data_IF_864912249052
#
_entry.id   IF_864912249052
#
_cell.length_a   1.000
_cell.length_b   1.000
_cell.length_c   1.000
_cell.angle_alpha   90.00
_cell.angle_beta   90.00
_cell.angle_gamma   90.00
#
_symmetry.space_group_name_H-M   'P 1'
#
loop_
_entity.id
_entity.type
_entity.pdbx_description
1 polymer ?
#
# COMPACT_ATOMS: atom_id res chain seq x y z
N UNK A 1 13.98 3.25 -14.64
CA UNK A 1 13.65 3.99 -13.89
C UNK A 1 12.20 3.27 -12.87
N UNK A 2 11.27 3.01 -13.91
CA UNK A 2 9.96 2.90 -13.06
C UNK A 2 10.25 1.51 -11.85
N UNK A 3 11.24 0.31 -12.12
CA UNK A 3 10.84 -0.22 -10.79
C UNK A 3 11.44 0.11 -9.40
N UNK A 4 12.27 1.55 -9.50
CA UNK A 4 12.28 2.07 -7.97
C UNK A 4 10.85 2.72 -7.66
N UNK A 5 10.38 2.86 -8.23
CA UNK A 5 8.32 3.51 -8.00
C UNK A 5 8.31 2.18 -7.13
N UNK A 6 7.98 1.06 -7.16
CA UNK A 6 7.19 -0.34 -6.82
C UNK A 6 8.44 -0.26 -5.73
N UNK A 7 9.21 -0.64 -5.78
CA UNK A 7 10.62 -0.46 -4.07
C UNK A 7 10.35 0.28 -3.08
N UNK A 8 10.21 1.69 -3.45
CA UNK A 8 9.59 2.77 -2.31
C UNK A 8 8.33 2.06 -2.17
N UNK A 9 7.32 2.21 -2.72
CA UNK A 9 5.97 1.95 -2.10
C UNK A 9 5.85 0.92 -1.36
N UNK A 10 6.98 -0.45 -1.54
CA UNK A 10 6.77 -2.00 -0.73
C UNK A 10 7.44 -1.35 0.82
N UNK A 11 8.16 0.15 1.19
CA UNK A 11 8.47 0.54 2.12
C UNK A 11 7.30 1.90 2.52
N UNK A 12 6.48 2.34 2.20
CA UNK A 12 5.71 2.79 2.38
C UNK A 12 4.53 2.52 3.38
N UNK A 13 4.15 3.33 4.93
CA UNK A 13 3.21 2.69 5.45
C UNK A 13 3.76 2.30 7.17
N UNK A 14 5.00 2.41 7.06
CA UNK A 14 6.18 1.88 8.36
C UNK A 14 5.30 3.17 9.12
N UNK A 15 4.96 4.52 8.89
CA UNK A 15 4.41 5.05 9.79
C UNK A 15 3.27 5.06 10.54
N UNK A 16 2.09 3.91 10.41
CA UNK A 16 0.94 3.78 10.55
C UNK A 16 1.38 2.82 11.82
N UNK A 17 2.92 2.53 11.66
CA UNK A 17 3.00 1.40 13.39
C UNK A 17 3.72 2.46 14.14
N UNK A 18 3.98 3.25 14.14
CA UNK A 18 5.19 4.33 14.73
C UNK A 18 4.08 4.56 15.90
N UNK A 19 2.37 4.68 16.04
CA UNK A 19 1.86 5.21 16.83
C UNK A 19 1.29 3.96 17.63
N UNK A 20 1.91 3.09 17.05
CA UNK A 20 2.02 1.39 18.41
C UNK A 20 2.96 1.34 19.18
N UNK A 21 3.98 2.14 19.27
CA UNK A 21 5.40 1.92 20.00
C UNK A 21 5.90 1.95 21.48
N UNK A 22 4.22 3.23 21.21
CA UNK A 22 4.12 3.40 23.13
C UNK A 22 3.84 1.80 23.84
N UNK A 23 2.98 0.47 22.98
CA UNK A 23 2.53 -0.73 23.44
C UNK A 23 4.36 -1.54 23.58
N UNK A 24 5.40 -1.34 23.27
CA UNK A 24 6.49 -1.99 23.46
C UNK A 24 6.82 -2.17 24.13
N UNK A 25 6.93 -3.36 24.87
CA UNK A 25 7.90 -3.66 26.05
C UNK A 25 9.49 -2.79 25.37
N UNK A 26 10.50 -2.48 26.06
CA UNK A 26 11.34 -1.43 25.69
C UNK A 26 11.78 -0.88 24.47
N UNK A 27 11.02 0.25 24.32
CA UNK A 27 10.57 0.93 22.85
C UNK A 27 12.04 0.81 22.56
N UNK A 28 12.95 1.59 23.08
CA UNK A 28 14.22 2.28 23.26
C UNK A 28 15.29 1.30 22.16
N UNK A 29 15.18 0.11 21.93
CA UNK A 29 16.06 -1.31 21.70
C UNK A 29 14.87 -2.09 20.74
N UNK A 30 13.50 -2.59 21.13
CA UNK A 30 13.23 -3.29 20.51
C UNK A 30 12.35 -2.79 19.45
N UNK A 31 12.32 -1.51 19.55
CA UNK A 31 11.91 -0.24 18.04
C UNK A 31 12.54 -0.46 16.81
N UNK A 32 14.12 -0.03 17.01
CA UNK A 32 14.94 -0.45 15.97
C UNK A 32 14.83 -1.39 15.30
N UNK A 33 15.06 -2.69 16.82
CA UNK A 33 15.60 -4.28 16.59
C UNK A 33 13.93 -4.76 15.34
N UNK A 34 13.02 -4.60 15.69
CA UNK A 34 11.68 -4.65 14.94
C UNK A 34 11.74 -4.34 13.52
N UNK A 35 12.08 -2.87 13.43
CA UNK A 35 12.23 -2.17 12.13
C UNK A 35 13.38 -3.13 11.30
N UNK A 36 14.55 -3.09 11.53
CA UNK A 36 15.91 -3.56 11.12
C UNK A 36 15.20 -5.31 10.43
N UNK A 37 14.59 -6.20 11.50
CA UNK A 37 14.00 -7.25 11.44
C UNK A 37 12.93 -7.25 10.11
N UNK A 38 12.25 -6.58 10.19
CA UNK A 38 10.88 -6.40 9.24
C UNK A 38 11.80 -6.04 7.60
N UNK A 39 12.53 -5.23 7.59
CA UNK A 39 13.49 -4.59 6.64
C UNK A 39 13.77 -6.04 6.07
N UNK A 40 14.29 -6.39 6.76
CA UNK A 40 15.40 -7.94 5.88
C UNK A 40 14.57 -8.93 5.59
N UNK A 41 13.29 -9.15 6.09
CA UNK A 41 11.89 -10.13 6.20
C UNK A 41 11.34 -9.46 4.87
N UNK A 42 10.95 -8.32 4.83
CA UNK A 42 10.56 -7.70 3.57
C UNK A 42 11.32 -7.88 2.12
N UNK A 43 12.96 -7.44 2.32
CA UNK A 43 13.91 -7.92 1.48
C UNK A 43 13.89 -9.33 0.54
N UNK A 44 13.60 -10.21 1.73
CA UNK A 44 14.38 -11.54 1.42
C UNK A 44 12.63 -11.84 0.57
N UNK A 45 11.34 -11.93 1.38
CA UNK A 45 10.04 -12.30 0.61
C UNK A 45 9.41 -11.53 -0.75
N UNK A 46 10.26 -10.17 -1.11
CA UNK A 46 9.83 -10.07 -2.07
C UNK A 46 10.80 -10.43 -3.09
N UNK A 47 11.85 -10.45 -2.73
CA UNK A 47 12.90 -10.67 -3.60
C UNK A 47 13.05 -12.31 -4.11
N UNK A 48 12.40 -13.11 -3.35
CA UNK A 48 11.67 -14.91 -3.65
C UNK A 48 10.80 -14.54 -4.53
N UNK A 49 9.44 -13.96 -3.94
CA UNK A 49 8.52 -13.70 -4.93
C UNK A 49 8.90 -13.16 -6.14
N UNK A 50 9.40 -11.94 -6.11
CA UNK A 50 9.57 -11.79 -7.79
C UNK A 50 10.43 -12.49 -8.42
N UNK A 51 11.67 -13.06 -7.92
CA UNK A 51 12.00 -14.03 -8.44
C UNK A 51 11.79 -15.36 -9.08
N UNK A 52 10.53 -15.64 -7.76
CA UNK A 52 9.61 -16.94 -8.34
C UNK A 52 8.56 -16.26 -9.87
N UNK A 53 8.66 -15.36 -9.70
CA UNK A 53 7.29 -14.70 -10.87
C UNK A 53 8.56 -14.51 -12.03
N UNK A 54 9.62 -13.95 -12.08
CA UNK A 54 10.80 -14.12 -12.98
C UNK A 54 11.14 -15.04 -13.63
N UNK A 55 11.10 -16.19 -13.12
CA UNK A 55 12.02 -17.37 -13.14
C UNK A 55 10.55 -18.43 -14.20
N UNK A 56 9.56 -18.17 -14.28
CA UNK A 56 8.29 -18.97 -14.45
C UNK A 56 7.51 -18.19 -16.17
N UNK A 57 7.67 -16.83 -15.91
CA UNK A 57 6.25 -15.79 -16.46
C UNK A 57 7.17 -15.47 -17.61
N UNK A 58 7.72 -15.31 -18.94
CA UNK A 58 8.31 -14.82 -19.99
C UNK A 58 8.19 -13.26 -19.94
N UNK A 59 9.12 -12.79 -19.65
CA UNK A 59 9.09 -11.01 -19.84
C UNK A 59 8.06 -10.29 -20.56
N UNK A 60 7.99 -10.84 -21.83
CA UNK A 60 7.10 -10.11 -22.91
C UNK A 60 5.40 -10.22 -22.49
N UNK A 61 5.12 -12.17 -22.23
CA UNK A 61 3.75 -11.97 -21.72
C UNK A 61 3.51 -11.06 -20.12
N UNK A 62 4.51 -11.03 -19.14
CA UNK A 62 4.08 -10.57 -17.72
C UNK A 62 3.30 -9.34 -18.07
N UNK A 63 1.94 -9.70 -17.15
CA UNK A 63 1.27 -8.62 -17.21
C UNK A 63 1.27 -8.25 -15.40
N UNK A 64 1.29 -6.42 -15.08
CA UNK A 64 2.00 -6.40 -13.78
C UNK A 64 0.52 -6.50 -13.30
N UNK A 65 -0.20 -6.83 -13.17
CA UNK A 65 -1.90 -6.88 -12.55
C UNK A 65 -2.28 -8.19 -12.31
N UNK A 66 -1.73 -9.11 -13.25
CA UNK A 66 -2.04 -10.00 -13.42
C UNK A 66 -1.41 -11.21 -13.15
N UNK A 67 -0.06 -10.92 -12.56
CA UNK A 67 1.12 -11.63 -12.51
C UNK A 67 1.02 -12.79 -11.79
N UNK A 68 0.99 -12.63 -10.81
CA UNK A 68 0.70 -14.03 -9.44
C UNK A 68 0.20 -14.89 -10.25
N UNK A 69 -1.19 -15.16 -10.86
CA UNK A 69 -2.61 -15.57 -11.94
C UNK A 69 -1.73 -16.37 -13.13
N UNK A 70 -0.97 -15.74 -13.50
CA UNK A 70 -0.26 -15.76 -14.69
C UNK A 70 1.36 -17.45 -14.17
N UNK A 71 1.80 -16.53 -13.10
CA UNK A 71 2.84 -17.89 -12.57
C UNK A 71 2.58 -19.23 -11.88
N UNK A 72 0.81 -18.87 -11.75
CA UNK A 72 0.41 -20.40 -11.26
C UNK A 72 -0.41 -21.38 -12.65
N UNK A 73 -0.52 -20.30 -13.35
CA UNK A 73 -1.44 -20.63 -15.08
C UNK A 73 0.02 -21.38 -15.74
N UNK A 74 0.98 -20.73 -15.23
CA UNK A 74 2.02 -21.30 -16.55
C UNK A 74 2.75 -22.61 -15.41
N UNK A 75 3.04 -22.87 -14.30
CA UNK A 75 3.67 -23.75 -13.54
C UNK A 75 2.66 -24.79 -13.68
N UNK A 76 1.07 -24.74 -13.49
CA UNK A 76 0.54 -25.99 -13.45
C UNK A 76 -0.22 -26.02 -14.91
N UNK A 77 0.06 -25.57 -15.48
CA UNK A 77 -0.68 -25.99 -16.94
C UNK A 77 -0.24 -26.67 -18.17
N UNK A 78 1.65 -26.24 -18.05
CA UNK A 78 2.42 -27.17 -18.48
C UNK A 78 2.94 -28.20 -17.91
N UNK A 79 2.34 -28.55 -16.53
CA UNK A 79 2.65 -29.86 -15.68
C UNK A 79 1.74 -31.31 -15.65
N UNK A 80 0.30 -30.81 -15.64
CA UNK A 80 -0.82 -31.29 -15.43
C UNK A 80 -2.28 -30.81 -15.95
N UNK A 81 -3.17 -30.89 -16.85
CA UNK A 81 -4.29 -30.40 -16.77
C UNK A 81 -5.42 -30.77 -16.08
N UNK A 82 -4.90 -31.92 -15.44
CA UNK A 82 -6.12 -31.82 -13.79
C UNK A 82 -5.78 -31.33 -12.89
N UNK A 83 -5.06 -30.47 -13.05
CA UNK A 83 -5.00 -29.64 -11.87
C UNK A 83 -5.10 -28.48 -11.80
N UNK A 84 -6.22 -28.00 -13.40
CA UNK A 84 -6.80 -26.46 -13.65
C UNK A 84 -7.92 -26.25 -12.31
N UNK A 85 -8.31 -27.00 -11.52
CA UNK A 85 -9.13 -26.96 -10.67
C UNK A 85 -8.02 -26.44 -9.44
N UNK A 86 -7.00 -26.83 -9.21
CA UNK A 86 -6.03 -25.99 -7.88
C UNK A 86 -5.68 -25.15 -7.92
N UNK A 87 -5.53 -24.35 -9.61
CA UNK A 87 -5.20 -22.95 -10.09
C UNK A 87 -6.54 -22.61 -9.73
N UNK A 88 -7.42 -22.39 -10.36
CA UNK A 88 -8.75 -21.62 -10.32
C UNK A 88 -8.79 -21.25 -8.56
N UNK A 89 -8.67 -22.52 -7.71
CA UNK A 89 -8.97 -22.56 -6.06
C UNK A 89 -7.74 -21.11 -5.27
N UNK A 90 -6.55 -21.57 -5.97
CA UNK A 90 -6.03 -20.53 -5.30
C UNK A 90 -5.39 -18.97 -5.84
N UNK A 91 -5.75 -18.70 -7.05
CA UNK A 91 -6.60 -17.60 -7.48
C UNK A 91 -7.79 -16.98 -6.72
N UNK A 92 -8.63 -17.64 -6.64
CA UNK A 92 -9.74 -17.23 -5.59
C UNK A 92 -9.17 -16.89 -4.11
N UNK A 93 -8.63 -17.75 -3.35
CA UNK A 93 -8.18 -17.32 -2.54
C UNK A 93 -7.29 -15.79 -2.40
N UNK A 94 -6.35 -16.00 -3.52
CA UNK A 94 -5.57 -14.67 -3.34
C UNK A 94 -6.29 -13.36 -3.42
N UNK A 95 -7.18 -13.47 -4.60
CA UNK A 95 -8.62 -12.35 -4.85
C UNK A 95 -9.10 -11.82 -3.57
N UNK A 96 -9.43 -12.98 -2.78
CA UNK A 96 -10.24 -12.59 -1.51
C UNK A 96 -8.85 -12.36 -0.64
N UNK A 97 -7.82 -12.40 -0.58
CA UNK A 97 -6.85 -11.74 0.40
C UNK A 97 -6.70 -10.53 0.01
N UNK A 98 -6.32 -10.02 -1.37
CA UNK A 98 -6.83 -8.90 -2.04
C UNK A 98 -7.63 -7.62 -1.63
N UNK A 99 -8.94 -8.46 -1.70
CA UNK A 99 -10.33 -7.96 -1.31
C UNK A 99 -10.37 -7.48 -0.09
N UNK A 100 -9.42 -8.49 0.99
CA UNK A 100 -9.87 -8.61 2.46
C UNK A 100 -8.61 -6.98 2.91
N UNK A 101 -7.43 -7.35 1.88
CA UNK A 101 -6.74 -5.48 2.11
C UNK A 101 -7.12 -4.41 1.72
N UNK A 102 -7.76 -4.80 0.82
CA UNK A 102 -8.44 -3.28 0.22
C UNK A 102 -9.42 -2.50 1.68
N UNK A 103 -10.13 -4.12 1.58
CA UNK A 103 -11.45 -3.26 2.64
C UNK A 103 -11.07 -2.98 4.21
N UNK A 104 -9.45 -3.49 4.40
CA UNK A 104 -8.94 -2.87 5.83
C UNK A 104 -8.35 -1.46 5.59
N UNK A 105 -8.01 -1.05 4.18
CA UNK A 105 -7.77 -0.05 3.84
C UNK A 105 -8.33 1.18 3.72
N UNK A 106 -9.33 0.87 3.32
CA UNK A 106 -10.53 2.48 3.38
C UNK A 106 -11.07 2.60 4.70
N UNK A 107 -10.61 1.89 6.49
CA UNK A 107 -10.83 2.77 7.17
C UNK A 107 -9.93 3.06 7.74
N UNK A 108 -8.53 2.97 7.46
CA UNK A 108 -6.98 3.66 8.02
C UNK A 108 -6.76 4.97 7.85
N UNK A 109 -7.22 5.45 6.94
CA UNK A 109 -6.88 7.07 6.77
C UNK A 109 -8.16 7.31 6.62
N UNK A 110 -9.15 6.93 6.54
CA UNK A 110 -10.50 7.51 6.86
C UNK A 110 -10.56 8.35 8.53
N UNK A 111 -10.30 7.58 9.41
CA UNK A 111 -10.09 7.27 10.85
C UNK A 111 -9.05 8.83 10.82
N UNK A 112 -7.99 9.10 10.35
CA UNK A 112 -6.72 9.44 10.50
C UNK A 112 -6.95 11.04 10.15
N UNK A 113 -8.12 11.27 8.81
CA UNK A 113 -8.90 12.49 8.28
C UNK A 113 -9.52 12.91 9.20
N UNK A 114 -10.46 11.92 9.60
CA UNK A 114 -11.14 12.40 10.81
C UNK A 114 -11.08 12.91 12.38
N UNK A 115 -9.73 12.50 12.58
CA UNK A 115 -8.84 13.12 13.70
C UNK A 115 -8.35 14.41 13.35
N UNK A 116 -8.14 14.74 12.33
CA UNK A 116 -8.06 16.13 11.31
C UNK A 116 -9.26 17.19 11.71
N UNK A 117 -10.35 16.18 11.67
CA UNK A 117 -11.56 17.19 11.11
C UNK A 117 -12.16 17.00 12.61
N UNK A 118 -11.60 16.53 13.92
CA UNK A 118 -12.45 16.95 15.06
C UNK A 118 -11.42 18.22 15.51
N UNK A 119 -9.80 18.34 14.98
CA UNK A 119 -9.13 19.58 15.41
C UNK A 119 -9.57 20.85 14.70
N UNK A 120 -10.57 21.06 13.72
CA UNK A 120 -11.06 21.58 12.82
C UNK A 120 -10.08 22.21 11.97
N UNK A 121 -9.20 21.19 10.94
CA UNK A 121 -8.83 21.59 10.51
C UNK A 121 -9.34 21.46 8.85
N UNK A 122 -10.18 20.82 9.00
CA UNK A 122 -10.94 20.21 8.01
C UNK A 122 -12.54 20.74 7.82
N UNK A 123 -13.32 20.86 6.94
CA UNK A 123 -14.62 21.15 6.92
C UNK A 123 -15.60 20.36 7.52
N UNK A 124 -16.38 21.53 8.46
CA UNK A 124 -17.74 20.84 9.34
C UNK A 124 -18.16 19.64 8.89
N UNK A 125 -18.51 19.86 7.30
CA UNK A 125 -19.25 18.60 7.22
C UNK A 125 -18.30 16.66 7.46
N UNK A 126 -17.16 16.96 6.87
CA UNK A 126 -16.12 15.87 7.63
C UNK A 126 -16.46 15.55 8.60
N UNK A 127 -16.70 16.17 9.64
CA UNK A 127 -16.60 15.60 11.22
C UNK A 127 -18.18 14.91 11.81
N UNK A 128 -18.92 15.02 10.65
CA UNK A 128 -20.04 13.78 11.02
C UNK A 128 -20.12 12.32 10.75
N UNK A 129 -20.50 11.79 11.54
CA UNK A 129 -20.54 10.41 12.39
C UNK A 129 -21.43 9.52 12.09
N UNK A 130 -21.80 8.33 11.38
CA UNK A 130 -22.99 7.76 11.57
C UNK A 130 -23.33 7.23 13.25
N UNK A 131 -24.47 6.59 13.37
CA UNK A 131 -24.72 5.66 14.54
C UNK A 131 -23.75 5.00 14.96
N UNK A 132 -22.37 3.87 14.21
CA UNK A 132 -21.61 3.23 14.65
C UNK A 132 -20.30 3.90 14.80
N UNK A 133 -20.40 5.54 14.50
CA UNK A 133 -19.02 5.98 14.71
C UNK A 133 -17.92 6.27 13.69
N UNK A 134 -18.70 5.91 12.36
CA UNK A 134 -17.79 5.75 11.47
C UNK A 134 -18.09 7.05 10.44
N UNK A 135 -16.91 7.97 10.34
CA UNK A 135 -17.08 9.16 8.72
C UNK A 135 -17.66 9.07 7.80
N UNK A 136 -18.94 8.33 7.46
CA UNK A 136 -19.37 7.62 6.01
C UNK A 136 -19.33 9.06 5.19
N UNK A 137 -19.24 10.59 5.44
CA UNK A 137 -18.80 11.58 4.39
C UNK A 137 -17.30 11.23 3.84
N UNK A 138 -16.17 10.78 4.77
CA UNK A 138 -14.75 11.00 4.77
C UNK A 138 -14.97 9.74 3.31
N UNK A 139 -15.48 8.75 4.09
CA UNK A 139 -15.51 7.00 3.34
C UNK A 139 -15.59 7.40 1.70
N UNK A 140 -17.17 7.44 1.83
CA UNK A 140 -18.05 8.04 0.10
C UNK A 140 -16.86 9.00 -0.45
N UNK A 141 -16.30 10.26 0.03
CA UNK A 141 -15.37 11.15 -0.62
C UNK A 141 -14.76 10.47 -1.30
N UNK A 142 -13.48 10.16 -0.06
CA UNK A 142 -12.57 8.89 -0.94
C UNK A 142 -12.65 8.16 -1.84
N UNK A 143 -14.01 7.14 -1.41
CA UNK A 143 -14.74 6.47 -2.53
C UNK A 143 -14.45 6.72 -3.80
N UNK A 144 -15.52 8.06 -3.88
CA UNK A 144 -15.51 8.61 -5.56
C UNK A 144 -13.97 9.33 -5.92
N UNK A 145 -13.24 9.47 -4.97
CA UNK A 145 -12.14 10.16 -5.43
C UNK A 145 -10.90 8.88 -6.52
N UNK A 146 -10.87 7.70 -5.84
CA UNK A 146 -10.33 6.65 -5.97
C UNK A 146 -11.39 6.24 -7.13
N UNK A 147 -12.50 5.89 -7.23
CA UNK A 147 -12.87 5.47 -8.01
C UNK A 147 -12.98 6.39 -9.87
N UNK A 148 -13.05 8.02 -9.59
CA UNK A 148 -12.39 8.96 -10.68
C UNK A 148 -11.07 8.45 -11.22
N UNK A 149 -10.08 8.32 -10.13
CA UNK A 149 -8.74 8.18 -10.46
C UNK A 149 -8.30 6.69 -11.59
N UNK A 150 -9.28 5.63 -10.66
CA UNK A 150 -9.39 4.35 -11.30
C UNK A 150 -9.82 4.76 -12.71
N UNK A 151 -10.90 5.38 -13.06
CA UNK A 151 -11.61 5.05 -14.30
C UNK A 151 -10.69 5.84 -15.12
N UNK A 152 -10.02 6.88 -14.79
CA UNK A 152 -8.86 8.09 -15.58
C UNK A 152 -7.75 6.76 -15.72
N UNK A 153 -7.45 6.24 -15.28
CA UNK A 153 -6.08 5.87 -15.45
C UNK A 153 -6.56 4.31 -16.19
N UNK A 154 -7.61 3.71 -15.89
CA UNK A 154 -7.96 2.56 -16.86
C UNK A 154 -8.01 2.49 -18.17
N UNK A 155 -9.21 3.77 -18.43
CA UNK A 155 -9.64 4.08 -19.71
C UNK A 155 -8.64 4.97 -20.42
N UNK A 156 -7.67 5.90 -19.82
CA UNK A 156 -6.95 6.83 -20.46
C UNK A 156 -5.48 6.20 -20.90
N UNK A 157 -5.15 5.39 -20.33
CA UNK A 157 -4.13 4.88 -20.27
C UNK A 157 -3.76 3.39 -21.35
N UNK A 158 -3.09 3.88 -22.44
CA UNK A 158 -3.13 3.16 -23.60
C UNK A 158 -3.10 1.56 -23.75
N UNK A 159 -2.05 0.62 -22.40
CA UNK A 159 -2.06 -0.38 -22.07
C UNK A 159 -2.61 -0.88 -20.29
N UNK A 160 -2.73 -1.80 -19.94
CA UNK A 160 -2.98 -2.14 -19.13
C UNK A 160 -1.42 -1.97 -17.78
N UNK A 161 -0.37 -2.58 -18.48
CA UNK A 161 0.65 -2.36 -17.67
C UNK A 161 1.56 -0.93 -17.45
N UNK A 162 0.95 0.07 -18.81
CA UNK A 162 1.08 1.68 -18.44
C UNK A 162 0.37 1.73 -17.39
N UNK A 163 -1.19 1.41 -17.37
CA UNK A 163 -2.03 2.20 -16.38
C UNK A 163 -1.69 1.83 -14.95
N UNK A 164 -1.31 0.87 -14.66
CA UNK A 164 -1.05 0.28 -13.30
C UNK A 164 0.70 1.17 -13.16
N UNK A 165 1.66 1.17 -14.15
CA UNK A 165 2.52 1.54 -13.70
C UNK A 165 2.53 3.49 -13.53
N UNK A 166 1.65 3.74 -14.08
CA UNK A 166 1.35 5.07 -14.00
C UNK A 166 0.24 5.58 -12.55
N UNK A 167 -0.28 4.67 -12.34
CA UNK A 167 -1.11 4.37 -10.98
C UNK A 167 -0.27 4.55 -9.67
N UNK A 168 0.86 3.33 -9.80
CA UNK A 168 2.05 3.23 -8.53
C UNK A 168 3.14 4.69 -8.67
N UNK A 169 3.21 5.41 -9.96
CA UNK A 169 4.04 6.42 -9.61
C UNK A 169 3.20 8.04 -8.90
N UNK A 170 1.73 7.61 -9.68
CA UNK A 170 0.88 8.90 -8.92
C UNK A 170 1.31 9.15 -7.67
N UNK A 171 0.99 7.45 -6.82
CA UNK A 171 1.07 6.87 -5.37
C UNK A 171 2.48 7.45 -4.57
N UNK A 172 3.36 6.80 -5.42
CA UNK A 172 4.66 7.74 -4.79
C UNK A 172 4.56 8.91 -4.87
N UNK A 173 4.62 9.55 -5.64
CA UNK A 173 4.79 11.11 -5.63
C UNK A 173 3.77 11.66 -4.24
N UNK A 174 2.78 11.31 -4.57
CA UNK A 174 1.88 12.05 -3.33
C UNK A 174 2.60 11.56 -1.88
N UNK A 175 2.63 9.89 -1.88
CA UNK A 175 3.68 9.66 -0.69
C UNK A 175 4.49 10.52 -0.41
N UNK A 176 5.47 10.49 -1.34
CA UNK A 176 6.56 11.21 -0.90
C UNK A 176 6.38 13.11 -0.74
N UNK A 177 5.40 13.27 -1.39
CA UNK A 177 5.38 15.32 -0.56
C UNK A 177 4.84 15.44 0.76
N UNK A 178 4.37 14.07 1.10
CA UNK A 178 3.84 13.81 1.98
C UNK A 178 5.15 13.68 3.44
N UNK A 179 5.89 12.94 2.74
CA UNK A 179 7.10 12.52 3.61
C UNK A 179 8.12 13.82 3.48
N UNK A 180 8.02 14.43 2.49
CA UNK A 180 8.98 15.41 2.78
C UNK A 180 8.20 16.85 3.85
N UNK A 181 7.04 16.90 4.14
CA UNK A 181 6.46 17.49 4.85
C UNK A 181 6.49 17.20 6.05
N UNK A 182 6.91 15.84 6.50
CA UNK A 182 6.76 14.92 7.57
C UNK A 182 8.62 15.18 8.46
N UNK A 183 9.27 15.35 7.66
CA UNK A 183 10.57 15.44 7.73
C UNK A 183 11.09 17.12 8.18
N UNK A 184 10.18 17.77 7.26
CA UNK A 184 10.78 19.52 7.57
C UNK A 184 9.66 19.49 8.62
N UNK A 185 8.89 18.93 9.29
CA UNK A 185 8.41 19.07 10.11
C UNK A 185 9.14 18.95 11.45
N UNK A 186 9.68 17.57 11.10
CA UNK A 186 10.41 16.73 12.31
C UNK A 186 12.16 17.28 12.65
N UNK A 187 12.53 18.38 11.32
CA UNK A 187 13.21 19.46 11.36
C UNK A 187 13.18 20.47 11.94
N UNK A 188 12.08 21.19 11.79
CA UNK A 188 11.37 21.98 12.74
C UNK A 188 11.26 21.85 14.37
N UNK A 189 10.74 20.99 14.35
CA UNK A 189 10.52 20.11 15.73
C UNK A 189 11.70 19.87 16.67
N UNK A 190 13.21 19.76 15.95
CA UNK A 190 14.64 19.18 16.62
C UNK A 190 15.47 20.13 16.75
N UNK A 191 15.00 21.57 16.00
CA UNK A 191 15.72 22.89 15.72
C UNK A 191 15.94 23.29 17.03
N UNK A 192 14.70 23.58 17.99
CA UNK A 192 14.51 23.99 19.32
C UNK A 192 15.41 23.46 20.71
N UNK A 193 15.67 21.66 20.39
CA UNK A 193 16.63 21.53 21.64
C UNK A 193 17.81 20.99 21.48
N UNK A 194 17.85 21.15 19.86
CA UNK A 194 19.58 21.23 19.28
C UNK A 194 20.55 22.53 19.95
N UNK A 195 19.49 23.94 19.90
CA UNK A 195 19.82 25.24 20.00
C UNK A 195 20.29 25.20 21.78
N UNK A 196 19.43 24.13 22.21
CA UNK A 196 19.10 24.22 24.37
C UNK A 196 20.39 23.03 24.63
N UNK A 197 21.44 22.39 23.64
CA UNK A 197 22.14 21.29 24.29
C UNK A 197 24.25 21.70 23.66
#
# INVERSE_FOLDING_TARGET
MVVFVSFILAYMGVEASATHINELKNPKRNYPLAMFILVILAICLDTFGGFAVAAVVPQKELSLSAGVDQVFKYLIYYQDPHLALLVKIIALALSLGVMAEISSWVVGPSRGMFAAAQREIIPKYFRETNKHKVPVLLIITQGIVVSVWDGVLTFGGGSSNVSFFVAMSLTVVIYLSAYLLFFAGYIDLISPFVKLS
#
